data_IF_117432487758
#
_entry.id   IF_117432487758
#
_cell.length_a   1.000
_cell.length_b   1.000
_cell.length_c   1.000
_cell.angle_alpha   90.00
_cell.angle_beta   90.00
_cell.angle_gamma   90.00
#
_symmetry.space_group_name_H-M   'P 1'
#
loop_
_entity.id
_entity.type
_entity.pdbx_description
1 polymer ?
#
# COMPACT_ATOMS: atom_id res chain seq x y z
N UNK A 1 -3.01 -24.46 -0.32
CA UNK A 1 -2.93 -23.01 -1.33
C UNK A 1 -3.03 -24.03 -2.58
N UNK A 2 -4.11 -24.69 -2.90
CA UNK A 2 -4.22 -25.24 -4.31
C UNK A 2 -5.10 -24.37 -4.68
N UNK A 3 -4.13 -24.50 -6.61
CA UNK A 3 -4.48 -23.71 -7.60
C UNK A 3 -4.52 -22.12 -8.08
N UNK A 4 -3.23 -21.30 -7.36
CA UNK A 4 -3.07 -20.48 -8.39
C UNK A 4 -2.43 -20.56 -9.41
N UNK A 5 -2.62 -21.69 -10.26
CA UNK A 5 -2.41 -22.18 -11.75
C UNK A 5 -3.47 -21.84 -12.68
N UNK A 6 -3.62 -20.29 -12.39
CA UNK A 6 -4.62 -20.16 -13.70
C UNK A 6 -3.91 -19.55 -14.70
N UNK A 7 -3.36 -20.38 -15.53
CA UNK A 7 -2.87 -20.08 -16.56
C UNK A 7 -3.39 -19.37 -17.54
N UNK A 8 -3.70 -18.04 -17.41
CA UNK A 8 -4.26 -17.38 -18.51
C UNK A 8 -4.03 -17.82 -19.95
N UNK A 9 -4.13 -17.87 -20.95
CA UNK A 9 -3.76 -18.20 -22.15
C UNK A 9 -3.18 -16.95 -22.70
N UNK A 10 -1.89 -16.73 -23.15
CA UNK A 10 -1.22 -15.40 -23.28
C UNK A 10 -2.50 -15.05 -24.63
N UNK A 11 -3.01 -13.42 -23.94
CA UNK A 11 -3.89 -13.28 -25.33
C UNK A 11 -2.95 -12.58 -26.40
N UNK A 12 -3.48 -12.95 -27.57
CA UNK A 12 -2.68 -12.51 -29.07
C UNK A 12 -2.43 -11.02 -28.99
N UNK A 13 -3.00 -10.52 -28.20
CA UNK A 13 -2.67 -8.96 -28.05
C UNK A 13 -2.04 -8.61 -27.18
N UNK A 14 -1.04 -7.89 -26.53
CA UNK A 14 -0.19 -7.47 -25.27
C UNK A 14 -1.17 -6.23 -24.93
N UNK A 15 -1.82 -6.78 -23.65
CA UNK A 15 -2.71 -6.10 -22.63
C UNK A 15 -1.79 -4.39 -22.13
N UNK A 16 -2.04 -3.35 -22.22
CA UNK A 16 -0.99 -2.22 -22.30
C UNK A 16 -1.50 -1.39 -20.92
N UNK A 17 -1.02 -1.47 -19.90
CA UNK A 17 -1.37 -0.52 -18.59
C UNK A 17 -0.59 0.71 -18.93
N UNK A 18 -1.07 1.76 -18.13
CA UNK A 18 -0.40 2.79 -17.53
C UNK A 18 -0.84 3.19 -15.90
N UNK A 19 0.13 3.30 -15.33
CA UNK A 19 0.39 3.52 -13.78
C UNK A 19 0.52 5.40 -13.42
N UNK A 20 -0.54 5.70 -12.71
CA UNK A 20 -0.90 7.07 -12.32
C UNK A 20 -0.72 7.40 -10.99
N UNK A 21 0.31 8.38 -10.79
CA UNK A 21 0.69 8.78 -8.70
C UNK A 21 1.11 7.12 -8.52
N UNK A 22 2.27 6.41 -9.52
CA UNK A 22 2.56 5.20 -9.05
C UNK A 22 3.30 4.62 -8.55
N UNK A 23 4.34 6.00 -7.62
CA UNK A 23 4.85 5.57 -6.56
C UNK A 23 6.01 4.27 -6.94
N UNK A 24 6.65 3.59 -5.73
CA UNK A 24 7.69 2.33 -6.09
C UNK A 24 6.85 1.48 -7.06
N UNK A 25 5.74 1.24 -7.58
CA UNK A 25 5.42 0.60 -8.53
C UNK A 25 4.40 -0.57 -7.63
N UNK A 26 3.94 -0.52 -6.80
CA UNK A 26 3.04 -1.47 -6.09
C UNK A 26 1.77 -2.36 -6.78
N UNK A 27 1.09 -1.22 -7.22
CA UNK A 27 -0.34 -1.38 -8.23
C UNK A 27 0.15 -2.08 -9.54
N UNK A 28 1.73 -1.58 -10.16
CA UNK A 28 1.94 -2.40 -11.41
C UNK A 28 2.77 -3.46 -11.34
N UNK A 29 3.27 -3.71 -10.15
CA UNK A 29 3.79 -5.36 -9.90
C UNK A 29 2.27 -6.48 -9.87
N UNK A 30 1.42 -6.08 -9.42
CA UNK A 30 0.18 -6.77 -9.38
C UNK A 30 -0.60 -6.98 -10.45
N UNK A 31 -0.21 -5.90 -11.40
CA UNK A 31 -0.60 -5.74 -12.49
C UNK A 31 0.21 -6.73 -13.82
N UNK A 32 1.05 -6.78 -13.63
CA UNK A 32 2.14 -7.04 -14.36
C UNK A 32 2.19 -8.96 -13.49
N UNK A 33 2.02 -9.28 -12.81
CA UNK A 33 1.57 -10.74 -12.36
C UNK A 33 0.26 -11.17 -12.91
N UNK A 34 -0.82 -10.40 -12.82
CA UNK A 34 -1.97 -10.76 -13.79
C UNK A 34 -1.91 -10.88 -15.45
N UNK A 35 -0.32 -10.58 -16.06
CA UNK A 35 -0.12 -10.82 -17.21
C UNK A 35 -0.44 -8.92 -18.12
N UNK A 36 -0.46 -8.02 -17.39
CA UNK A 36 -0.44 -6.77 -18.14
C UNK A 36 0.74 -6.03 -18.18
N UNK A 37 0.86 -5.46 -19.38
CA UNK A 37 2.55 -4.64 -19.51
C UNK A 37 2.64 -3.25 -19.24
N UNK A 38 2.81 -2.98 -18.11
CA UNK A 38 3.09 -1.96 -17.67
C UNK A 38 4.00 -1.37 -18.24
N UNK A 39 3.57 -0.04 -19.69
CA UNK A 39 4.65 0.92 -20.63
C UNK A 39 4.53 2.32 -19.69
N UNK A 40 4.28 3.05 -19.30
CA UNK A 40 4.21 4.01 -18.95
C UNK A 40 3.36 4.05 -17.39
N UNK A 41 4.32 4.92 -16.59
CA UNK A 41 4.22 5.49 -15.44
C UNK A 41 4.16 6.95 -14.75
N UNK A 42 3.42 7.57 -14.69
CA UNK A 42 3.96 8.88 -13.87
C UNK A 42 3.92 9.22 -12.42
N UNK A 43 4.92 9.79 -11.63
CA UNK A 43 5.02 9.55 -10.29
C UNK A 43 5.97 11.11 -10.25
N UNK A 44 5.73 12.13 -9.82
CA UNK A 44 6.42 13.06 -9.10
C UNK A 44 7.55 12.81 -8.60
N UNK A 45 7.50 12.13 -6.91
CA UNK A 45 8.52 11.70 -6.40
C UNK A 45 9.83 11.07 -6.83
N UNK A 46 10.91 12.04 -7.01
CA UNK A 46 12.11 11.35 -7.71
C UNK A 46 12.87 10.04 -7.46
N UNK A 47 12.86 9.82 -6.01
CA UNK A 47 12.82 8.53 -5.23
C UNK A 47 12.11 7.50 -5.39
N UNK A 48 10.71 7.77 -5.63
CA UNK A 48 9.76 6.61 -5.96
C UNK A 48 9.89 6.24 -7.34
N UNK A 49 9.88 7.36 -8.18
CA UNK A 49 10.05 6.81 -9.62
C UNK A 49 11.25 6.29 -10.04
N UNK A 50 12.51 6.47 -9.62
CA UNK A 50 13.65 6.65 -9.55
C UNK A 50 13.56 4.01 -8.85
N UNK A 51 13.06 4.21 -7.76
CA UNK A 51 12.56 2.95 -7.15
C UNK A 51 11.56 2.12 -8.43
N UNK A 52 10.57 3.07 -9.28
CA UNK A 52 9.69 2.36 -10.05
C UNK A 52 10.64 1.65 -11.21
N UNK A 53 11.58 3.02 -11.80
CA UNK A 53 12.69 2.59 -12.99
C UNK A 53 13.23 1.45 -13.05
N UNK A 54 13.53 1.35 -11.83
CA UNK A 54 14.56 0.22 -11.48
C UNK A 54 13.79 -1.06 -11.51
N UNK A 55 12.60 -1.34 -11.35
CA UNK A 55 12.00 -2.05 -10.80
C UNK A 55 11.08 -2.82 -12.40
N UNK A 56 10.88 -2.03 -13.21
CA UNK A 56 9.90 -1.78 -14.27
C UNK A 56 10.92 -1.38 -15.54
N UNK A 57 11.88 -2.81 -15.93
CA UNK A 57 12.51 -2.20 -17.25
C UNK A 57 11.96 -1.54 -18.70
N UNK A 58 10.56 -2.25 -18.97
CA UNK A 58 9.80 -1.88 -19.97
C UNK A 58 9.32 -0.41 -19.97
N UNK A 59 9.20 -0.39 -19.10
CA UNK A 59 7.95 1.21 -18.81
C UNK A 59 9.15 2.46 -19.25
N UNK A 60 8.42 3.36 -19.35
CA UNK A 60 8.21 4.68 -19.50
C UNK A 60 8.26 5.53 -18.49
N UNK A 61 8.76 6.00 -17.72
CA UNK A 61 8.71 6.46 -16.72
C UNK A 61 8.87 8.09 -16.55
N UNK A 62 7.46 9.00 -16.29
CA UNK A 62 7.36 10.66 -16.30
C UNK A 62 7.72 10.45 -15.09
N UNK A 63 8.83 11.62 -14.56
CA UNK A 63 9.32 12.07 -13.28
C UNK A 63 8.75 13.59 -12.92
N UNK A 64 7.30 13.58 -13.24
CA UNK A 64 6.60 14.74 -13.23
C UNK A 64 5.54 15.04 -12.59
N UNK A 65 5.09 16.12 -12.28
CA UNK A 65 3.75 16.43 -11.80
C UNK A 65 2.68 16.38 -12.80
N UNK A 66 1.71 15.46 -12.85
CA UNK A 66 0.84 15.21 -13.62
C UNK A 66 0.10 16.63 -14.13
N UNK A 67 -0.21 17.39 -13.58
CA UNK A 67 -0.87 18.62 -13.84
C UNK A 67 -0.05 19.22 -15.03
N UNK A 68 1.30 18.61 -15.03
CA UNK A 68 2.04 19.54 -15.91
C UNK A 68 2.25 18.69 -17.79
N UNK A 69 1.80 17.35 -17.08
CA UNK A 69 2.20 16.41 -18.45
C UNK A 69 0.76 16.16 -19.29
N UNK A 70 0.86 16.04 -20.27
CA UNK A 70 -0.26 16.00 -21.19
C UNK A 70 -0.84 14.40 -21.38
N UNK A 71 -1.56 14.39 -21.53
CA UNK A 71 -2.07 12.96 -22.04
C UNK A 71 -1.81 12.51 -23.15
N UNK A 72 -1.58 13.30 -24.10
CA UNK A 72 -1.26 12.74 -25.23
C UNK A 72 0.24 12.07 -25.29
N UNK A 73 1.43 12.56 -24.12
CA UNK A 73 2.77 11.93 -23.96
C UNK A 73 2.16 10.42 -23.88
N UNK A 74 1.13 9.75 -23.29
CA UNK A 74 1.41 8.47 -23.18
C UNK A 74 0.45 7.83 -24.14
N UNK A 75 0.16 8.05 -25.16
CA UNK A 75 -1.11 7.78 -26.32
C UNK A 75 0.22 7.15 -27.27
N UNK A 76 0.64 6.19 -27.32
CA UNK A 76 1.01 5.31 -28.41
C UNK A 76 0.05 4.35 -29.60
N UNK A 77 -0.75 3.57 -28.31
CA UNK A 77 -1.29 2.76 -28.51
C UNK A 77 -2.81 2.11 -27.56
N UNK A 78 -3.71 1.36 -28.36
CA UNK A 78 -4.66 1.36 -27.10
C UNK A 78 -4.38 1.01 -25.97
N UNK A 79 -4.43 1.41 -25.33
CA UNK A 79 -4.33 1.29 -23.94
C UNK A 79 -5.36 0.25 -22.97
N UNK A 80 -5.38 -0.67 -22.72
CA UNK A 80 -6.24 -1.60 -21.70
C UNK A 80 -6.61 -1.32 -20.32
N UNK A 81 -5.69 -0.68 -19.34
CA UNK A 81 -6.22 0.12 -18.54
C UNK A 81 -5.22 1.21 -18.01
N UNK A 82 -5.63 2.06 -17.15
CA UNK A 82 -4.97 3.20 -16.69
C UNK A 82 -5.21 2.70 -15.01
N UNK A 83 -4.48 2.76 -14.24
CA UNK A 83 -4.82 2.54 -12.82
C UNK A 83 -4.02 4.02 -12.13
N UNK A 84 -4.02 3.64 -10.82
CA UNK A 84 -3.35 4.87 -9.97
C UNK A 84 -4.24 5.16 -8.48
N UNK A 85 -3.09 5.52 -7.49
CA UNK A 85 -4.03 5.88 -6.29
C UNK A 85 -3.69 7.71 -6.08
N UNK A 86 -4.78 8.06 -6.75
CA UNK A 86 -4.18 9.98 -6.47
C UNK A 86 -4.39 10.37 -5.28
N UNK A 87 -3.39 10.88 -4.35
CA UNK A 87 -3.08 11.69 -3.12
C UNK A 87 -4.86 12.57 -3.04
N UNK A 88 -4.94 11.83 -1.45
CA UNK A 88 -6.52 12.64 -0.65
C UNK A 88 -5.81 13.17 0.31
N UNK A 89 -4.50 13.70 0.50
CA UNK A 89 -3.99 14.38 2.35
C UNK A 89 -5.28 14.38 3.06
N UNK A 90 -6.42 15.46 2.93
CA UNK A 90 -7.42 15.93 3.15
C UNK A 90 -8.31 15.13 3.54
N UNK A 91 -9.04 13.78 2.74
CA UNK A 91 -9.43 13.10 3.48
C UNK A 91 -8.74 11.70 3.84
N UNK A 92 -7.75 11.88 4.74
CA UNK A 92 -6.96 10.69 5.38
C UNK A 92 -8.17 11.03 6.87
N UNK A 93 -8.46 9.47 7.72
CA UNK A 93 -8.95 9.98 8.67
C UNK A 93 -7.72 10.61 10.22
N UNK A 94 -6.31 10.40 9.62
CA UNK A 94 -5.28 10.85 9.85
C UNK A 94 -4.74 12.30 10.36
N UNK A 95 -5.81 13.04 9.03
CA UNK A 95 -5.25 14.94 9.09
C UNK A 95 -7.04 15.16 9.06
N UNK A 96 -6.78 16.59 10.16
CA UNK A 96 -8.13 17.07 10.69
C UNK A 96 -8.07 18.40 10.50
N UNK A 97 -7.03 18.86 9.43
CA UNK A 97 -6.64 20.15 9.45
C UNK A 97 -7.07 20.94 8.00
N UNK A 98 -6.86 19.72 7.25
CA UNK A 98 -6.91 20.19 5.42
C UNK A 98 -7.92 19.35 4.81
N UNK A 99 -8.95 19.38 5.36
CA UNK A 99 -10.09 18.65 4.77
C UNK A 99 -11.22 19.43 3.94
N UNK A 100 -10.26 20.21 2.74
CA UNK A 100 -11.63 21.05 2.29
C UNK A 100 -10.81 21.02 0.23
N UNK A 101 -11.97 20.72 -0.26
CA UNK A 101 -12.10 21.07 -1.81
C UNK A 101 -11.20 21.65 -2.25
N UNK A 102 -11.15 23.11 -1.69
CA UNK A 102 -10.15 23.89 -2.33
C UNK A 102 -8.68 23.82 -2.14
N UNK A 103 -8.28 22.87 -1.59
CA UNK A 103 -6.86 22.12 -1.25
C UNK A 103 -6.33 21.46 -2.75
N UNK A 104 -5.46 22.32 -3.69
CA UNK A 104 -5.21 21.50 -5.10
C UNK A 104 -5.09 19.65 -4.45
N UNK A 105 -4.37 19.41 -3.23
CA UNK A 105 -3.96 18.38 -3.78
C UNK A 105 -5.34 17.07 -3.23
N UNK A 106 -6.39 17.33 -2.85
CA UNK A 106 -7.32 17.07 -2.78
C UNK A 106 -8.33 16.65 -3.81
N UNK A 107 -8.00 17.79 -4.92
CA UNK A 107 -8.54 17.61 -6.41
C UNK A 107 -7.67 16.48 -7.66
N UNK A 108 -7.13 15.87 -7.53
CA UNK A 108 -5.34 14.94 -7.76
C UNK A 108 -6.60 14.43 -8.82
N UNK A 109 -7.50 13.20 -8.36
CA UNK A 109 -8.72 12.23 -9.01
C UNK A 109 -9.34 13.35 -9.98
N UNK A 110 -9.21 14.79 -10.39
CA UNK A 110 -9.37 15.25 -11.36
C UNK A 110 -8.84 15.08 -12.47
N UNK A 111 -7.17 14.99 -12.20
CA UNK A 111 -6.37 14.89 -13.18
C UNK A 111 -5.95 13.13 -13.34
N UNK A 112 -6.37 12.16 -12.69
CA UNK A 112 -6.86 11.08 -12.83
C UNK A 112 -7.83 10.96 -14.11
N UNK A 113 -9.06 11.51 -14.00
CA UNK A 113 -9.88 11.66 -14.74
C UNK A 113 -9.69 12.15 -16.04
N UNK A 114 -9.14 12.98 -15.76
CA UNK A 114 -8.66 13.85 -17.31
C UNK A 114 -7.44 12.73 -18.24
N UNK A 115 -7.04 11.90 -17.50
CA UNK A 115 -6.02 11.13 -18.80
C UNK A 115 -6.89 9.58 -18.59
N UNK A 116 -8.19 9.43 -18.04
CA UNK A 116 -8.53 8.26 -18.73
C UNK A 116 -9.64 8.93 -19.46
N UNK A 117 -10.16 9.97 -19.61
CA UNK A 117 -11.38 10.16 -20.29
C UNK A 117 -10.32 11.11 -21.97
N UNK A 118 -9.51 11.31 -21.46
CA UNK A 118 -8.58 11.64 -23.12
C UNK A 118 -8.04 10.41 -23.73
N UNK A 119 -7.37 9.62 -22.65
CA UNK A 119 -7.08 8.16 -23.09
C UNK A 119 -7.82 7.51 -23.61
N UNK A 120 -9.08 7.31 -22.88
CA UNK A 120 -10.14 6.51 -23.10
C UNK A 120 -9.88 4.56 -22.63
N UNK A 121 -9.22 4.25 -21.89
CA UNK A 121 -8.75 2.89 -21.72
C UNK A 121 -9.73 1.94 -21.92
N UNK A 122 -9.57 1.17 -21.88
CA UNK A 122 -11.22 -0.35 -21.32
C UNK A 122 -11.29 0.21 -20.19
N UNK A 123 -10.20 -0.78 -19.16
CA UNK A 123 -10.03 -0.19 -18.02
C UNK A 123 -9.63 0.80 -17.34
N UNK A 124 -10.39 1.27 -15.64
CA UNK A 124 -9.45 1.68 -14.93
C UNK A 124 -9.89 1.59 -13.63
N UNK A 125 -8.76 1.29 -12.95
CA UNK A 125 -8.59 1.04 -11.22
C UNK A 125 -8.22 2.47 -10.72
N UNK A 126 -9.16 2.91 -10.18
CA UNK A 126 -9.06 3.96 -9.07
C UNK A 126 -8.81 3.54 -7.78
N UNK A 127 -7.50 3.55 -6.76
CA UNK A 127 -7.20 3.35 -5.28
C UNK A 127 -7.39 4.83 -4.61
N UNK A 128 -7.68 4.41 -3.15
CA UNK A 128 -7.68 5.49 -2.66
C UNK A 128 -7.66 4.91 -0.90
N UNK A 129 -7.66 6.11 0.57
CA UNK A 129 -8.16 5.61 1.28
C UNK A 129 -9.23 5.36 1.59
N UNK A 130 -9.48 4.48 2.79
CA UNK A 130 -10.78 4.42 3.29
C UNK A 130 -11.90 5.75 3.91
N UNK A 131 -10.78 6.60 4.56
CA UNK A 131 -11.38 8.11 4.71
C UNK A 131 -11.89 8.38 3.47
N UNK A 132 -11.67 8.51 2.61
CA UNK A 132 -12.68 9.19 1.71
C UNK A 132 -13.98 9.06 1.32
N UNK A 133 -14.73 7.60 1.78
CA UNK A 133 -15.86 7.23 1.86
C UNK A 133 -16.67 7.98 2.62
N UNK A 134 -15.72 8.69 3.68
CA UNK A 134 -16.99 9.13 5.12
C UNK A 134 -16.80 10.48 4.92
N UNK A 135 -16.59 11.08 3.47
CA UNK A 135 -16.12 12.56 3.71
C UNK A 135 -17.63 13.37 2.53
N UNK A 136 -18.01 14.31 2.80
CA UNK A 136 -18.85 14.98 2.04
C UNK A 136 -18.44 16.49 1.84
N UNK A 137 -18.65 16.39 0.26
CA UNK A 137 -18.60 17.96 -0.36
C UNK A 137 -20.16 18.59 -0.59
N UNK A 138 -20.55 19.66 0.49
CA UNK A 138 -21.81 19.82 0.83
C UNK A 138 -22.53 18.36 1.24
N UNK A 139 -23.71 18.50 0.63
CA UNK A 139 -24.93 16.92 1.05
C UNK A 139 -23.88 15.96 0.16
N UNK A 140 -23.34 15.49 -0.84
CA UNK A 140 -22.82 14.54 -1.63
C UNK A 140 -21.81 14.15 -1.07
N UNK A 141 -21.49 12.71 -1.37
CA UNK A 141 -20.15 11.63 -0.52
C UNK A 141 -19.46 11.97 -1.78
N UNK A 142 -18.29 12.34 -1.46
CA UNK A 142 -17.03 12.04 -2.43
C UNK A 142 -16.99 10.88 -3.61
N UNK A 143 -16.95 9.93 -2.45
CA UNK A 143 -16.72 8.57 -3.65
C UNK A 143 -17.97 8.84 -4.46
N UNK A 144 -19.06 8.58 -4.10
CA UNK A 144 -20.47 9.19 -4.97
C UNK A 144 -20.16 9.90 -6.13
N UNK A 145 -19.49 11.17 -5.96
CA UNK A 145 -18.90 12.59 -7.00
C UNK A 145 -18.04 11.74 -7.91
N UNK A 146 -16.87 11.60 -7.26
CA UNK A 146 -15.93 10.39 -8.09
C UNK A 146 -16.56 9.22 -8.87
N UNK A 147 -17.40 8.34 -8.80
CA UNK A 147 -18.26 7.66 -9.73
C UNK A 147 -18.86 7.93 -10.75
N UNK A 148 -19.85 9.39 -9.89
CA UNK A 148 -20.37 9.82 -11.25
C UNK A 148 -19.83 10.61 -11.90
N UNK A 149 -18.66 10.89 -12.43
CA UNK A 149 -17.81 12.31 -12.75
C UNK A 149 -17.50 10.44 -13.92
N UNK A 150 -16.89 9.75 -13.32
CA UNK A 150 -16.60 8.57 -14.19
C UNK A 150 -17.99 7.23 -15.20
N UNK A 151 -18.73 7.65 -14.41
CA UNK A 151 -20.13 7.30 -15.51
C UNK A 151 -20.25 8.25 -16.36
N UNK A 152 -20.00 10.06 -16.56
CA UNK A 152 -20.37 10.43 -17.58
C UNK A 152 -19.60 10.71 -18.24
N UNK A 153 -18.23 10.19 -18.54
CA UNK A 153 -17.76 10.14 -19.60
C UNK A 153 -17.75 8.42 -19.89
N UNK A 154 -18.76 7.84 -19.42
CA UNK A 154 -18.82 6.80 -20.58
C UNK A 154 -18.51 5.44 -19.91
N UNK A 155 -18.24 5.13 -18.68
CA UNK A 155 -17.60 3.83 -17.88
C UNK A 155 -18.91 3.50 -17.05
N UNK A 156 -19.04 1.78 -17.23
CA UNK A 156 -19.68 1.14 -16.13
C UNK A 156 -19.01 0.96 -14.68
N UNK A 157 -19.23 1.57 -13.71
CA UNK A 157 -18.68 1.87 -12.09
C UNK A 157 -19.08 0.78 -11.20
N UNK A 158 -18.28 -0.11 -10.63
CA UNK A 158 -18.86 -0.33 -9.11
C UNK A 158 -17.22 -0.27 -8.47
N UNK A 159 -17.73 0.17 -7.15
CA UNK A 159 -16.85 0.18 -5.97
C UNK A 159 -16.67 -0.76 -4.71
N UNK A 160 -15.85 -1.24 -4.30
CA UNK A 160 -15.36 -1.91 -2.69
C UNK A 160 -14.09 -1.36 -1.94
N UNK A 161 -14.07 -1.69 -0.45
CA UNK A 161 -13.30 -1.72 0.43
C UNK A 161 -13.49 -2.70 0.46
N UNK A 162 -11.87 -2.97 0.32
CA UNK A 162 -10.98 -4.57 0.25
C UNK A 162 -10.16 -4.05 1.44
N UNK A 163 -10.00 -5.28 1.95
CA UNK A 163 -8.75 -5.58 3.42
C UNK A 163 -7.93 -6.15 3.03
N UNK A 164 -6.27 -5.70 2.52
CA UNK A 164 -5.67 -6.42 2.79
C UNK A 164 -5.48 -8.23 2.75
N UNK A 165 -5.77 -7.77 4.23
CA UNK A 165 -5.83 -9.37 5.09
C UNK A 165 -6.55 -10.36 4.76
N UNK A 166 -7.38 -10.13 3.66
CA UNK A 166 -8.67 -11.09 3.14
C UNK A 166 -7.88 -11.87 2.11
N UNK A 167 -6.88 -11.09 1.24
CA UNK A 167 -6.01 -11.45 -0.13
C UNK A 167 -4.42 -11.88 0.37
N UNK A 168 -4.58 -12.58 1.96
CA UNK A 168 -3.31 -13.06 2.08
C UNK A 168 -2.07 -12.15 2.15
N UNK A 169 -2.28 -10.92 2.47
CA UNK A 169 -1.30 -9.72 3.03
C UNK A 169 -1.18 -10.09 4.32
N UNK A 170 -0.30 -9.63 5.52
CA UNK A 170 -0.04 -10.19 6.69
C UNK A 170 -0.21 -8.51 7.41
N UNK A 171 -1.22 -7.41 6.51
CA UNK A 171 -1.72 -6.46 7.26
C UNK A 171 -2.54 -5.99 7.30
N UNK A 172 -3.45 -5.42 8.19
CA UNK A 172 -4.76 -5.51 7.65
C UNK A 172 -4.67 -3.94 7.44
N UNK A 173 -4.53 -3.72 5.76
CA UNK A 173 -5.29 -2.67 5.11
C UNK A 173 -6.09 -2.59 4.51
N UNK A 174 -6.73 -1.39 4.82
CA UNK A 174 -8.12 -1.19 3.59
C UNK A 174 -8.06 -0.03 2.84
N UNK A 175 -8.49 -0.52 1.80
CA UNK A 175 -8.50 0.61 0.68
C UNK A 175 -10.21 0.63 -0.05
N UNK A 176 -10.28 1.70 -0.13
CA UNK A 176 -11.43 1.85 -1.41
C UNK A 176 -10.86 1.86 -3.17
N UNK A 177 -11.37 0.83 -3.67
CA UNK A 177 -11.47 0.44 -5.30
C UNK A 177 -12.24 1.24 -5.85
N UNK A 178 -11.94 1.95 -6.65
CA UNK A 178 -13.31 2.46 -7.93
C UNK A 178 -12.77 1.70 -8.94
N UNK A 179 -13.20 0.86 -9.73
CA UNK A 179 -13.07 0.28 -11.06
C UNK A 179 -14.19 0.22 -12.41
N UNK A 180 -14.03 0.83 -13.23
CA UNK A 180 -14.85 1.02 -14.66
C UNK A 180 -13.84 0.70 -15.79
N UNK A 181 -15.37 -0.15 -16.08
CA UNK A 181 -15.17 -0.60 -17.99
C UNK A 181 -16.15 0.30 -18.80
N UNK A 182 -15.53 0.74 -20.33
CA UNK A 182 -16.48 1.33 -21.01
C UNK A 182 -17.31 0.45 -22.10
N UNK A 183 -16.75 -0.75 -22.14
CA UNK A 183 -17.97 -2.12 -22.42
C UNK A 183 -18.82 -2.82 -21.73
N UNK A 184 -19.47 -2.12 -21.15
CA UNK A 184 -20.39 -2.58 -20.12
C UNK A 184 -20.34 -3.70 -19.76
N UNK A 185 -19.10 -4.40 -19.58
CA UNK A 185 -18.93 -5.68 -18.92
C UNK A 185 -19.69 -6.00 -17.31
N UNK A 186 -20.43 -6.42 -16.88
CA UNK A 186 -20.93 -6.59 -15.41
C UNK A 186 -19.10 -7.51 -15.15
N UNK A 187 -18.76 -7.48 -13.74
CA UNK A 187 -17.56 -7.76 -13.36
C UNK A 187 -17.72 -7.98 -12.04
N UNK A 188 -17.39 -8.67 -11.01
CA UNK A 188 -17.53 -9.36 -9.94
C UNK A 188 -16.04 -8.51 -9.02
N UNK A 189 -16.01 -8.20 -7.93
CA UNK A 189 -14.45 -8.10 -7.05
C UNK A 189 -14.25 -9.73 -6.48
N UNK A 190 -12.66 -9.70 -6.53
CA UNK A 190 -12.18 -11.37 -5.99
C UNK A 190 -13.00 -11.04 -4.59
N UNK A 191 -13.26 -13.41 -4.89
CA UNK A 191 -13.43 -13.29 -3.21
C UNK A 191 -12.38 -13.09 -2.50
N UNK A 192 -12.61 -13.26 -0.82
CA UNK A 192 -11.98 -13.16 0.01
C UNK A 192 -11.12 -14.65 -0.20
N UNK A 193 -10.24 -14.86 0.71
CA UNK A 193 -9.26 -15.88 1.12
C UNK A 193 -10.41 -16.15 2.54
N UNK A 194 -10.74 -17.94 2.53
CA UNK A 194 -10.86 -18.47 4.10
C UNK A 194 -9.36 -18.33 4.94
N UNK A 195 -8.61 -17.73 5.03
CA UNK A 195 -7.17 -17.98 5.74
C UNK A 195 -6.79 -16.36 5.58
N UNK A 196 -6.16 -15.90 6.57
CA UNK A 196 -5.24 -14.98 7.11
C UNK A 196 -3.96 -15.12 7.41
N UNK A 197 -2.83 -14.48 7.02
CA UNK A 197 -1.46 -14.42 7.18
C UNK A 197 -1.08 -13.62 8.42
N UNK A 198 -0.39 -14.10 9.53
CA UNK A 198 0.06 -13.75 10.58
C UNK A 198 1.47 -12.92 10.50
N UNK A 199 1.59 -11.78 11.42
CA UNK A 199 2.89 -11.41 11.38
C UNK A 199 4.01 -12.64 11.63
N UNK A 200 3.79 -13.44 12.59
CA UNK A 200 5.11 -14.56 12.33
C UNK A 200 4.68 -15.32 10.99
N UNK A 201 3.57 -15.93 10.42
CA UNK A 201 4.05 -16.43 9.26
C UNK A 201 5.06 -15.89 8.22
N UNK A 202 4.92 -14.13 8.64
CA UNK A 202 5.73 -13.35 7.58
C UNK A 202 7.24 -13.24 7.91
N UNK A 203 7.54 -13.17 9.36
CA UNK A 203 8.72 -12.82 9.53
C UNK A 203 9.39 -13.56 10.55
N UNK A 204 9.12 -14.88 10.79
CA UNK A 204 9.68 -15.52 11.64
C UNK A 204 11.25 -16.32 10.86
N UNK A 205 11.04 -15.90 10.29
CA UNK A 205 12.59 -16.74 9.34
C UNK A 205 13.53 -15.68 8.74
N UNK A 206 13.11 -14.70 9.58
CA UNK A 206 13.95 -13.53 9.45
C UNK A 206 15.32 -13.48 10.61
N UNK A 207 16.52 -12.91 10.33
CA UNK A 207 17.40 -12.75 11.56
C UNK A 207 16.83 -12.14 12.50
N UNK A 208 17.37 -12.65 13.69
CA UNK A 208 17.20 -11.79 14.90
C UNK A 208 17.93 -10.74 14.79
N UNK A 209 17.69 -9.84 15.39
CA UNK A 209 18.81 -8.36 15.52
C UNK A 209 18.60 -7.55 16.75
N UNK A 210 19.73 -6.63 17.15
CA UNK A 210 19.49 -6.02 18.39
C UNK A 210 18.96 -4.51 17.87
N UNK A 211 18.68 -3.91 19.00
CA UNK A 211 18.71 -2.51 18.73
C UNK A 211 19.66 -1.69 18.43
N UNK A 212 19.57 -0.93 17.35
CA UNK A 212 20.55 -0.12 15.68
C UNK A 212 21.52 -0.79 15.15
N UNK A 213 20.94 -2.28 15.50
CA UNK A 213 21.36 -3.23 13.86
C UNK A 213 21.76 -3.00 12.72
N UNK A 214 22.15 -2.99 11.83
CA UNK A 214 22.47 -2.82 10.44
C UNK A 214 23.07 -4.24 9.51
N UNK A 215 22.53 -5.03 9.60
CA UNK A 215 22.58 -6.25 8.59
C UNK A 215 21.81 -5.87 6.98
N UNK A 216 23.37 -5.65 6.17
CA UNK A 216 22.80 -5.23 4.99
C UNK A 216 22.52 -6.64 4.31
N UNK A 217 22.54 -7.94 4.68
CA UNK A 217 22.55 -9.04 4.11
C UNK A 217 22.62 -10.03 5.14
N UNK A 218 21.66 -10.72 5.24
CA UNK A 218 21.56 -11.96 6.12
C UNK A 218 21.25 -13.57 5.79
N UNK A 219 21.28 -14.46 6.90
CA UNK A 219 20.65 -15.72 6.56
C UNK A 219 19.11 -15.52 7.39
N UNK A 220 18.61 -16.49 6.70
CA UNK A 220 17.33 -17.26 6.97
C UNK A 220 17.22 -18.05 8.50
N UNK A 221 16.97 -17.54 9.08
CA UNK A 221 16.75 -18.35 10.50
C UNK A 221 16.40 -20.04 10.47
N UNK A 222 15.74 -20.49 9.74
CA UNK A 222 15.11 -22.12 8.85
C UNK A 222 15.14 -22.19 7.53
N UNK A 223 15.49 -23.64 7.14
CA UNK A 223 15.11 -23.81 5.86
C UNK A 223 14.50 -23.70 5.03
N UNK A 224 14.01 -23.45 3.58
CA UNK A 224 13.04 -23.12 3.07
C UNK A 224 11.92 -23.49 3.36
N UNK A 225 11.82 -25.06 3.17
CA UNK A 225 11.10 -25.83 3.24
C UNK A 225 10.39 -25.81 4.62
N UNK A 226 10.89 -26.02 6.02
CA UNK A 226 10.51 -25.22 7.28
C UNK A 226 9.79 -24.10 7.18
N UNK A 227 9.82 -23.09 6.43
CA UNK A 227 9.59 -21.25 6.38
C UNK A 227 7.45 -22.12 6.27
N UNK A 228 7.22 -21.16 6.74
CA UNK A 228 5.79 -20.57 6.37
C UNK A 228 5.47 -20.80 4.83
N UNK A 229 4.29 -20.71 4.58
CA UNK A 229 3.78 -21.76 3.06
C UNK A 229 3.88 -19.25 2.19
N UNK A 230 4.08 -18.70 3.33
CA UNK A 230 3.98 -16.80 2.93
C UNK A 230 5.41 -16.92 2.40
N UNK A 231 6.17 -17.44 3.76
CA UNK A 231 7.62 -17.29 3.98
C UNK A 231 8.13 -17.68 2.69
N UNK A 232 8.10 -18.94 2.05
CA UNK A 232 8.59 -19.82 1.09
C UNK A 232 8.30 -18.89 0.00
N UNK A 233 6.64 -18.45 -0.59
CA UNK A 233 6.36 -17.69 -1.67
C UNK A 233 7.10 -16.39 -1.55
N UNK A 234 7.68 -15.57 -0.56
CA UNK A 234 8.72 -14.59 -1.05
C UNK A 234 9.83 -14.29 -1.10
N UNK A 235 10.11 -15.98 -0.72
CA UNK A 235 11.87 -16.25 -0.79
C UNK A 235 11.88 -16.55 -2.04
N UNK A 236 11.12 -17.09 -3.07
CA UNK A 236 11.04 -17.58 -4.65
C UNK A 236 12.43 -17.35 -5.14
N UNK A 237 12.48 -15.72 -5.19
CA UNK A 237 13.25 -15.11 -5.96
C UNK A 237 14.43 -14.20 -4.83
N UNK A 238 14.24 -14.71 -3.47
CA UNK A 238 15.83 -13.87 -2.59
C UNK A 238 16.35 -15.22 -2.23
N UNK A 239 17.51 -15.12 -2.39
CA UNK A 239 18.54 -16.06 -1.64
C UNK A 239 18.74 -15.94 -0.12
N UNK A 240 18.57 -14.66 0.47
CA UNK A 240 18.89 -13.66 1.49
C UNK A 240 17.90 -12.65 1.80
N UNK A 241 17.53 -12.57 2.98
CA UNK A 241 16.81 -11.17 3.59
C UNK A 241 17.85 -10.50 3.82
N UNK A 242 17.85 -9.22 2.93
CA UNK A 242 18.87 -7.51 2.77
C UNK A 242 17.73 -7.06 3.39
N UNK A 243 18.87 -5.75 3.64
CA UNK A 243 18.20 -4.06 4.08
C UNK A 243 17.97 -4.35 5.74
N UNK A 244 17.98 -5.20 6.32
CA UNK A 244 17.86 -5.23 7.87
C UNK A 244 18.48 -4.17 8.52
N UNK A 245 17.48 -2.98 8.89
CA UNK A 245 17.93 -1.97 9.13
C UNK A 245 17.06 -1.85 10.57
N UNK A 246 17.56 -1.94 11.55
CA UNK A 246 16.85 -1.69 13.43
C UNK A 246 17.39 -0.17 13.31
N UNK A 247 16.70 0.76 14.08
CA UNK A 247 16.42 2.18 14.02
C UNK A 247 17.45 1.86 15.68
N UNK A 248 18.17 2.97 16.10
CA UNK A 248 19.29 2.86 17.12
C UNK A 248 18.13 3.95 18.16
N UNK A 249 17.32 3.06 19.25
CA UNK A 249 16.62 3.55 20.19
C UNK A 249 17.52 3.66 21.70
N UNK A 250 17.08 5.12 22.19
CA UNK A 250 18.10 5.32 23.19
C UNK A 250 17.40 4.01 24.39
N UNK A 251 18.37 3.94 25.15
CA UNK A 251 18.19 2.69 26.51
C UNK A 251 16.89 3.01 27.12
N UNK A 252 16.64 3.98 27.42
CA UNK A 252 15.16 4.25 28.09
C UNK A 252 14.15 3.59 27.31
N UNK A 253 14.54 4.12 25.98
CA UNK A 253 13.18 3.40 24.82
C UNK A 253 13.02 2.00 24.89
N UNK A 254 14.02 1.31 24.83
CA UNK A 254 14.31 0.17 24.27
C UNK A 254 13.30 -0.56 26.31
N UNK A 255 14.03 -0.23 27.09
CA UNK A 255 13.50 -0.08 28.86
C UNK A 255 12.11 -0.25 28.57
N UNK A 256 11.32 0.60 28.06
CA UNK A 256 10.05 0.76 27.73
C UNK A 256 9.34 -0.21 26.96
N UNK A 257 10.07 -0.65 25.72
CA UNK A 257 9.54 -2.01 25.23
C UNK A 257 8.89 -3.22 25.79
N UNK A 258 9.93 -3.43 26.98
CA UNK A 258 9.76 -4.67 28.10
C UNK A 258 8.66 -4.62 28.63
N UNK A 259 7.70 -3.65 29.12
CA UNK A 259 6.30 -3.40 29.82
C UNK A 259 5.70 -3.26 28.50
N UNK A 260 5.31 -3.29 27.32
CA UNK A 260 4.30 -3.56 26.10
C UNK A 260 4.46 -4.88 25.72
N UNK A 261 3.23 -5.56 26.56
CA UNK A 261 2.58 -7.28 25.55
C UNK A 261 2.41 -6.86 24.33
N UNK A 262 2.27 -8.18 23.77
CA UNK A 262 1.68 -8.34 22.20
C UNK A 262 0.08 -7.47 22.03
N UNK A 263 0.00 -6.81 21.35
CA UNK A 263 -1.01 -6.18 21.00
C UNK A 263 -1.65 -4.36 22.18
N UNK A 264 -0.94 -4.33 22.92
CA UNK A 264 -0.72 -3.72 23.65
C UNK A 264 0.07 -1.90 23.03
N UNK A 265 -0.04 -1.05 24.01
CA UNK A 265 0.76 0.43 23.40
C UNK A 265 1.62 0.89 24.55
N UNK A 266 1.86 2.18 24.39
CA UNK A 266 2.61 3.37 25.78
C UNK A 266 2.09 3.32 26.81
N UNK A 267 0.60 2.94 26.80
CA UNK A 267 -0.25 3.12 28.19
C UNK A 267 -0.17 1.86 29.06
N UNK A 268 0.47 0.75 28.60
CA UNK A 268 1.27 0.12 29.35
C UNK A 268 2.86 0.23 30.11
N UNK A 269 3.46 1.40 29.61
CA UNK A 269 4.50 1.75 30.07
C UNK A 269 4.13 2.50 31.30
N UNK A 270 4.86 2.31 32.78
CA UNK A 270 5.24 2.85 34.08
C UNK A 270 5.06 4.02 33.94
N UNK A 271 4.86 5.00 34.73
CA UNK A 271 4.54 6.45 34.66
C UNK A 271 6.15 6.91 35.01
N UNK A 272 6.72 6.36 35.57
CA UNK A 272 8.13 6.92 36.20
C UNK A 272 8.79 6.88 34.96
N UNK A 273 8.67 5.75 34.15
CA UNK A 273 9.34 6.06 32.19
C UNK A 273 8.93 7.16 31.67
N UNK A 274 7.83 7.23 31.81
CA UNK A 274 6.89 8.48 30.69
C UNK A 274 7.06 9.73 31.54
N UNK A 275 8.08 10.24 31.79
CA UNK A 275 8.55 11.77 32.95
C UNK A 275 8.75 12.56 31.40
N UNK A 276 9.29 12.25 30.22
CA UNK A 276 9.35 12.91 29.44
C UNK A 276 8.28 13.51 28.07
N UNK A 277 6.74 12.86 28.51
CA UNK A 277 5.51 13.31 27.77
C UNK A 277 5.04 14.21 28.76
N UNK A 278 4.84 15.38 28.41
CA UNK A 278 4.15 16.76 29.19
C UNK A 278 3.04 16.41 28.75
N UNK A 279 1.94 15.63 28.30
CA UNK A 279 0.53 15.13 27.76
C UNK A 279 0.65 13.72 27.63
N UNK A 280 0.37 12.58 28.26
CA UNK A 280 0.09 11.51 28.23
C UNK A 280 -1.24 11.47 27.11
N UNK A 281 -2.22 11.70 27.57
CA UNK A 281 -3.84 12.07 27.25
C UNK A 281 -3.69 12.30 25.54
N UNK A 282 -2.62 13.03 24.92
CA UNK A 282 -2.40 12.98 23.54
C UNK A 282 -1.73 12.48 23.28
N UNK A 283 -1.12 10.95 23.64
CA UNK A 283 -0.58 10.08 22.83
C UNK A 283 -1.53 9.25 22.13
N UNK A 284 -0.80 9.03 20.60
CA UNK A 284 -1.81 8.15 20.21
C UNK A 284 -1.78 6.34 20.15
N UNK A 285 -2.74 5.97 20.15
CA UNK A 285 -2.96 4.82 21.00
C UNK A 285 -1.90 3.86 19.47
N UNK A 286 -1.34 4.38 18.81
CA UNK A 286 -0.51 3.62 17.74
C UNK A 286 1.17 4.04 17.82
N UNK A 287 1.41 4.37 18.88
CA UNK A 287 2.46 4.67 19.26
C UNK A 287 2.90 3.50 20.11
N UNK A 288 4.02 3.04 20.12
CA UNK A 288 4.40 1.97 20.91
C UNK A 288 3.87 1.02 20.97
N UNK A 289 3.37 0.59 19.20
CA UNK A 289 2.78 -0.83 19.17
C UNK A 289 3.24 -2.02 19.33
N UNK A 290 3.38 -2.82 20.06
CA UNK A 290 3.49 -3.96 19.88
C UNK A 290 2.76 -5.09 18.86
N UNK A 291 3.27 -5.50 17.44
CA UNK A 291 2.86 -6.55 17.04
C UNK A 291 2.27 -7.81 17.63
N UNK A 292 1.09 -8.21 17.26
CA UNK A 292 0.83 -9.53 17.80
C UNK A 292 1.02 -10.31 16.55
N UNK A 293 1.89 -11.80 17.24
CA UNK A 293 2.55 -12.20 16.33
C UNK A 293 0.97 -13.00 15.14
N UNK A 294 0.75 -13.77 16.09
CA UNK A 294 -0.54 -14.81 15.49
C UNK A 294 -1.49 -13.62 15.22
N UNK A 295 -1.63 -12.74 14.32
CA UNK A 295 -2.49 -11.95 13.84
C UNK A 295 -1.66 -10.82 12.73
N UNK A 296 -2.24 -10.79 11.32
CA UNK A 296 -1.80 -9.44 10.77
C UNK A 296 -1.59 -8.47 11.17
N UNK A 297 -0.09 -7.37 10.95
CA UNK A 297 -0.37 -6.13 11.75
C UNK A 297 -1.13 -5.27 11.42
N UNK A 298 -1.11 -4.36 12.03
CA UNK A 298 -1.57 -3.02 11.80
C UNK A 298 -1.28 -2.58 10.63
N UNK A 299 -1.54 -1.20 9.97
CA UNK A 299 -1.23 -0.77 9.09
C UNK A 299 0.72 -0.20 9.76
N UNK A 300 1.42 -0.06 8.51
CA UNK A 300 2.68 0.15 8.81
C UNK A 300 3.20 1.45 8.42
N UNK A 301 3.14 2.79 9.13
CA UNK A 301 3.15 4.35 8.51
C UNK A 301 4.80 3.99 8.49
N UNK A 302 5.44 5.32 9.23
CA UNK A 302 5.71 5.26 9.41
C UNK A 302 6.57 4.56 10.48
N UNK A 303 6.94 3.48 10.68
CA UNK A 303 7.58 2.70 11.71
C UNK A 303 8.74 3.64 12.68
N UNK A 304 9.36 4.35 12.10
CA UNK A 304 10.15 4.69 12.74
C UNK A 304 10.03 5.68 13.56
N UNK A 305 9.15 6.38 13.32
CA UNK A 305 7.95 7.61 14.43
C UNK A 305 7.36 6.96 15.20
N UNK A 306 6.40 6.02 14.66
CA UNK A 306 5.40 5.84 15.17
C UNK A 306 6.21 4.90 16.98
N UNK A 307 7.38 4.38 16.23
CA UNK A 307 7.87 3.21 17.22
C UNK A 307 7.40 2.00 17.53
N UNK A 308 6.56 1.09 16.61
CA UNK A 308 6.48 -0.14 16.04
C UNK A 308 7.16 -1.09 16.87
N UNK A 309 6.82 -2.02 17.59
CA UNK A 309 7.76 -3.15 18.32
C UNK A 309 7.22 -4.19 17.65
N UNK A 310 8.56 -4.73 17.73
CA UNK A 310 8.74 -6.46 16.97
C UNK A 310 7.77 -7.31 17.87
N UNK A 311 6.99 -8.35 17.56
CA UNK A 311 6.02 -9.06 18.21
C UNK A 311 7.22 -9.75 19.79
N UNK A 312 8.29 -10.40 19.45
CA UNK A 312 9.16 -11.18 20.40
C UNK A 312 10.39 -10.39 20.64
N UNK A 313 10.64 -9.77 20.21
CA UNK A 313 11.69 -8.69 20.64
C UNK A 313 11.18 -7.09 20.91
N UNK A 314 12.62 -6.70 21.72
CA UNK A 314 12.46 -5.80 22.62
C UNK A 314 13.15 -4.72 21.59
N UNK A 315 12.27 -4.55 20.14
CA UNK A 315 13.48 -3.28 19.54
C UNK A 315 11.95 -2.78 18.28
N UNK A 316 12.56 -2.06 17.58
CA UNK A 316 11.40 -1.70 16.60
C UNK A 316 11.75 -2.09 15.39
N UNK A 317 11.03 -2.31 14.51
CA UNK A 317 10.72 -2.77 13.23
C UNK A 317 11.72 -2.72 12.51
N UNK A 318 12.50 -3.01 11.60
CA UNK A 318 13.69 -3.23 10.66
C UNK A 318 13.02 -3.00 8.99
#
# INVERSE_FOLDING_TARGET
MQDANYKMKKPNKQLIGIDLFAGAGGLSLGAEMAGISMRYAVEADTYAAASYKRNFKNATVFCEDIRKLSADSLNTQPVFIIMGGPPCQGFSLSNTKTRDMSNPNNRMFEEFLRFVDKIAPTWFVFENVYGLTKFKNGEENIQNHIENRFRHIGYTVKSKILYASDFGVPQRRNRLFIVGNRNGIDFEFPKEFDYSVSVDEAISDLPVLENGEIQMKGEYTVPFEQASPYAQFMRQKSKAPTQNIVSRNKDYVVERYKYIGQGENWSSIPDHLMGNYADKKRCHSGIYKRLIGSKPSVVISNYRKSMLIHPHQDRGLS
#
